data_IF_463575225058
#
_entry.id   IF_463575225058
#
_cell.length_a   1.000
_cell.length_b   1.000
_cell.length_c   1.000
_cell.angle_alpha   90.00
_cell.angle_beta   90.00
_cell.angle_gamma   90.00
#
_symmetry.space_group_name_H-M   'P 1'
#
loop_
_entity.id
_entity.type
_entity.pdbx_description
1 polymer ?
#
# COMPACT_ATOMS: atom_id res chain seq x y z
N UNK A 1 -23.63 29.16 8.38
CA UNK A 1 -22.86 29.08 9.01
C UNK A 1 -23.25 27.50 9.64
N UNK A 2 -22.95 26.60 9.65
CA UNK A 2 -22.91 25.15 10.11
C UNK A 2 -22.73 25.22 11.81
N UNK A 3 -23.42 24.27 12.65
CA UNK A 3 -22.83 24.33 14.04
C UNK A 3 -21.31 23.85 14.27
N UNK A 4 -20.98 23.09 13.23
CA UNK A 4 -19.88 22.64 13.45
C UNK A 4 -18.79 24.32 13.40
N UNK A 5 -19.30 24.96 12.29
CA UNK A 5 -18.16 25.75 11.98
C UNK A 5 -18.99 27.73 13.42
N UNK A 6 -19.41 27.49 13.17
CA UNK A 6 -19.78 28.02 14.73
C UNK A 6 -19.10 27.63 15.57
N UNK A 7 -18.69 26.46 16.31
CA UNK A 7 -18.07 25.89 17.27
C UNK A 7 -16.62 26.07 17.43
N UNK A 8 -16.14 25.81 15.85
CA UNK A 8 -14.47 25.98 15.74
C UNK A 8 -13.92 27.45 15.60
N UNK A 9 -15.54 28.29 16.18
CA UNK A 9 -15.21 29.83 15.77
C UNK A 9 -15.70 30.41 17.23
N UNK A 10 -15.90 29.77 18.21
CA UNK A 10 -16.14 29.67 19.65
C UNK A 10 -15.20 30.06 20.68
N UNK A 11 -15.25 31.43 21.33
CA UNK A 11 -14.31 31.23 22.85
C UNK A 11 -14.18 30.31 23.17
N UNK A 12 -15.26 29.31 23.58
CA UNK A 12 -14.95 27.81 24.24
C UNK A 12 -13.83 27.08 23.71
N UNK A 13 -14.25 26.85 22.53
CA UNK A 13 -12.98 26.07 21.90
C UNK A 13 -11.51 26.64 21.62
N UNK A 14 -11.80 28.32 21.96
CA UNK A 14 -10.37 28.83 21.39
C UNK A 14 -9.77 28.64 23.00
N UNK A 15 -10.42 29.07 24.07
CA UNK A 15 -10.05 28.72 25.46
C UNK A 15 -9.64 27.07 25.49
N UNK A 16 -9.98 26.20 25.30
CA UNK A 16 -10.25 24.89 25.48
C UNK A 16 -8.81 24.21 24.95
N UNK A 17 -8.38 24.79 23.51
CA UNK A 17 -7.75 24.58 22.57
C UNK A 17 -6.18 25.06 23.18
N UNK A 18 -6.08 26.21 23.93
CA UNK A 18 -5.03 26.67 24.69
C UNK A 18 -4.67 25.85 25.73
N UNK A 19 -5.96 25.85 26.38
CA UNK A 19 -5.51 24.52 27.67
C UNK A 19 -4.82 23.61 27.14
N UNK A 20 -5.50 22.88 26.00
CA UNK A 20 -4.59 21.87 25.52
C UNK A 20 -3.48 21.43 25.10
N UNK A 21 -3.05 22.87 24.59
CA UNK A 21 -1.78 23.12 23.99
C UNK A 21 -1.03 23.02 25.27
N UNK A 22 -1.09 23.93 26.15
CA UNK A 22 -0.29 23.69 27.35
C UNK A 22 0.06 23.06 27.66
N UNK A 23 -0.79 22.16 27.97
CA UNK A 23 -0.98 20.87 28.57
C UNK A 23 0.30 19.80 28.23
N UNK A 24 0.02 20.35 26.61
CA UNK A 24 0.92 18.97 25.92
C UNK A 24 2.38 19.48 25.45
N UNK A 25 2.65 20.94 26.20
CA UNK A 25 3.92 21.72 25.46
C UNK A 25 5.10 20.50 26.63
N UNK A 26 5.57 19.98 26.51
CA UNK A 26 6.94 19.06 26.82
C UNK A 26 8.14 20.18 27.50
N UNK A 27 8.58 19.56 28.74
CA UNK A 27 9.64 20.74 29.27
C UNK A 27 11.16 21.27 28.29
N UNK A 28 11.17 21.29 27.17
CA UNK A 28 12.01 21.49 26.54
C UNK A 28 11.02 22.46 25.26
N UNK A 29 9.84 22.99 25.70
CA UNK A 29 9.19 23.98 25.17
C UNK A 29 8.56 23.63 23.58
N UNK A 30 8.81 22.63 23.53
CA UNK A 30 8.22 21.50 22.17
C UNK A 30 6.71 20.98 22.72
N UNK A 31 5.66 21.03 21.35
CA UNK A 31 4.87 19.84 20.79
C UNK A 31 4.96 18.69 20.09
N UNK A 32 5.00 17.97 20.18
CA UNK A 32 5.43 16.89 19.50
C UNK A 32 4.33 16.02 19.47
N UNK A 33 3.97 15.94 17.91
CA UNK A 33 2.89 15.00 16.99
C UNK A 33 2.56 13.23 17.65
N UNK A 34 1.13 13.20 18.14
CA UNK A 34 1.03 11.93 18.92
C UNK A 34 0.80 10.96 18.21
N UNK A 35 1.02 10.97 17.18
CA UNK A 35 1.22 9.78 15.67
C UNK A 35 2.49 9.30 15.55
N UNK A 36 3.32 10.41 15.38
CA UNK A 36 4.89 9.75 14.98
C UNK A 36 5.60 10.29 16.02
N UNK A 37 5.54 10.96 16.73
CA UNK A 37 6.63 11.22 17.87
C UNK A 37 7.60 12.67 17.55
N UNK A 38 7.10 13.42 16.72
CA UNK A 38 8.39 14.28 15.69
C UNK A 38 7.74 15.75 16.42
N UNK A 39 8.65 16.75 16.17
CA UNK A 39 8.02 17.87 17.13
C UNK A 39 7.67 18.90 15.84
N UNK A 40 6.51 19.43 16.51
CA UNK A 40 5.73 20.32 15.45
C UNK A 40 6.56 21.70 15.58
N UNK A 41 7.40 21.96 14.54
CA UNK A 41 7.75 22.87 14.76
C UNK A 41 7.11 24.59 13.99
N UNK A 42 6.05 24.36 14.24
CA UNK A 42 5.42 25.43 13.24
C UNK A 42 3.72 25.44 13.92
N UNK A 43 3.51 27.02 14.51
CA UNK A 43 2.37 26.84 15.04
C UNK A 43 0.88 26.51 14.64
N UNK A 44 1.61 26.85 12.95
CA UNK A 44 0.08 26.79 11.88
C UNK A 44 0.18 25.32 11.73
N UNK A 45 1.33 24.36 11.92
CA UNK A 45 0.83 23.09 11.34
C UNK A 45 0.55 21.91 12.87
N UNK A 46 -0.27 22.95 13.63
CA UNK A 46 -0.31 22.15 15.33
C UNK A 46 -1.89 22.00 14.81
N UNK A 47 -2.30 20.91 14.75
CA UNK A 47 -4.13 20.61 15.03
C UNK A 47 -4.56 19.73 15.90
N UNK A 48 -5.14 20.05 16.75
CA UNK A 48 -6.10 19.24 17.69
C UNK A 48 -7.01 18.83 16.81
N UNK A 49 -6.90 17.33 16.65
CA UNK A 49 -7.75 16.43 16.07
C UNK A 49 -8.47 15.42 17.13
N UNK A 50 -9.77 15.75 16.86
CA UNK A 50 -10.81 15.22 18.10
C UNK A 50 -10.69 13.04 17.36
N UNK A 51 -10.31 12.21 18.23
CA UNK A 51 -10.84 11.23 17.95
C UNK A 51 -12.30 10.22 17.62
N UNK A 52 -12.79 10.88 18.27
CA UNK A 52 -14.50 11.05 17.42
C UNK A 52 -14.50 12.06 17.27
N UNK A 53 -14.83 11.67 15.86
CA UNK A 53 -15.41 12.62 14.88
C UNK A 53 -16.55 13.45 15.73
N UNK A 54 -16.11 15.17 15.24
CA UNK A 54 -17.27 15.98 15.71
C UNK A 54 -18.81 15.89 14.27
N UNK A 55 -19.82 16.00 14.78
CA UNK A 55 -20.73 16.38 13.69
C UNK A 55 -21.74 17.22 14.24
N UNK A 56 -23.11 17.44 13.92
CA UNK A 56 -24.03 18.41 13.77
C UNK A 56 -24.57 18.13 15.00
N UNK A 57 -24.89 16.71 15.10
CA UNK A 57 -25.43 16.03 16.53
C UNK A 57 -24.76 16.16 17.71
N UNK A 58 -23.40 15.80 17.63
CA UNK A 58 -22.13 15.63 18.91
C UNK A 58 -21.72 16.66 19.28
N UNK A 59 -21.92 18.07 18.62
CA UNK A 59 -20.97 19.16 18.82
C UNK A 59 -21.07 19.70 19.73
N UNK A 60 -22.31 19.58 20.40
CA UNK A 60 -22.88 20.63 21.84
C UNK A 60 -22.81 19.50 22.98
N UNK A 61 -22.01 18.05 22.57
CA UNK A 61 -21.68 17.44 24.04
C UNK A 61 -20.03 17.78 24.27
N UNK A 62 -20.38 18.34 25.31
CA UNK A 62 -18.94 18.59 25.89
C UNK A 62 -18.19 17.48 26.52
N UNK A 63 -18.83 16.64 26.40
CA UNK A 63 -17.86 15.03 27.13
C UNK A 63 -17.04 14.73 25.39
N UNK A 64 -17.83 15.45 24.27
CA UNK A 64 -17.08 14.51 23.35
C UNK A 64 -16.38 16.16 22.79
N UNK A 65 -17.15 16.78 23.01
CA UNK A 65 -16.31 18.16 21.95
C UNK A 65 -15.18 18.94 22.58
N UNK A 66 -15.05 19.13 24.12
CA UNK A 66 -14.10 19.68 24.63
C UNK A 66 -13.56 18.72 25.76
N UNK A 67 -13.34 17.39 25.25
CA UNK A 67 -12.80 16.79 26.00
C UNK A 67 -11.14 16.47 25.81
N UNK A 68 -10.50 16.70 26.84
CA UNK A 68 -8.85 16.31 26.71
C UNK A 68 -8.77 14.85 26.22
N UNK A 69 -9.24 13.84 26.83
CA UNK A 69 -8.56 12.63 26.25
C UNK A 69 -9.86 12.17 24.66
N UNK A 70 -10.44 13.33 24.01
CA UNK A 70 -10.72 12.82 22.68
C UNK A 70 -9.45 13.39 21.85
N UNK A 71 -8.84 14.24 22.34
CA UNK A 71 -8.37 15.51 21.64
C UNK A 71 -7.05 14.49 21.29
N UNK A 72 -6.37 14.51 20.09
CA UNK A 72 -4.98 13.90 20.04
C UNK A 72 -4.02 15.40 19.16
N UNK A 73 -3.07 15.64 19.78
CA UNK A 73 -2.72 16.87 19.02
C UNK A 73 -1.40 16.10 18.13
N UNK A 74 -1.38 16.86 16.70
CA UNK A 74 -1.11 16.15 15.72
C UNK A 74 -0.75 17.36 14.44
N UNK A 75 0.55 17.10 13.86
CA UNK A 75 1.14 18.03 12.30
C UNK A 75 -0.33 17.87 11.46
N UNK A 76 -0.33 19.19 10.68
CA UNK A 76 -1.26 19.39 9.64
C UNK A 76 -0.75 18.06 8.46
N UNK A 77 0.22 17.78 8.57
CA UNK A 77 0.90 16.16 7.80
C UNK A 77 0.01 14.97 8.35
N UNK A 78 -0.17 14.71 9.65
CA UNK A 78 -0.36 13.70 10.24
C UNK A 78 -1.75 13.81 9.65
N UNK A 79 -2.74 14.93 10.53
CA UNK A 79 -3.75 15.33 10.22
C UNK A 79 -4.61 14.50 9.16
N UNK A 80 -4.13 14.91 7.75
CA UNK A 80 -4.69 14.89 6.73
C UNK A 80 -4.42 13.37 6.42
N UNK A 81 -3.56 12.37 6.85
CA UNK A 81 -2.93 11.40 6.63
C UNK A 81 -4.53 10.65 7.15
N UNK A 82 -4.86 10.84 8.95
CA UNK A 82 -5.56 10.38 9.09
C UNK A 82 -7.39 10.71 8.45
N UNK A 83 -7.43 11.50 7.92
CA UNK A 83 -8.48 11.87 7.84
C UNK A 83 -8.74 11.55 5.97
N UNK A 84 -7.59 11.17 5.62
CA UNK A 84 -7.46 10.77 3.86
C UNK A 84 -7.74 11.91 3.23
N UNK A 85 -7.55 12.95 3.44
CA UNK A 85 -8.34 14.40 3.12
C UNK A 85 -7.16 14.71 1.72
N UNK A 86 -7.79 15.62 1.00
CA UNK A 86 -7.32 16.26 -0.55
C UNK A 86 -5.94 16.46 -0.14
N UNK A 87 -4.56 15.80 -0.94
CA UNK A 87 -3.57 16.30 -0.89
C UNK A 87 -2.14 15.39 0.04
N UNK A 88 -2.77 14.51 0.94
CA UNK A 88 -2.18 13.55 1.58
C UNK A 88 -2.48 12.30 0.89
N UNK A 89 -1.45 12.04 -0.47
CA UNK A 89 -1.46 10.57 -0.89
C UNK A 89 -0.17 10.18 -0.22
N UNK A 90 -0.38 8.70 0.55
CA UNK A 90 0.35 8.46 0.93
C UNK A 90 1.34 7.88 -0.55
N UNK A 91 3.01 7.99 -0.33
CA UNK A 91 3.60 8.04 -1.12
C UNK A 91 3.28 6.50 -1.66
N UNK A 92 2.60 6.27 -3.16
CA UNK A 92 2.71 5.58 -4.09
C UNK A 92 3.70 4.17 -4.24
N UNK A 93 4.01 3.65 -3.20
CA UNK A 93 5.03 2.62 -3.53
C UNK A 93 4.53 1.25 -4.11
N UNK A 94 5.55 0.47 -5.43
CA UNK A 94 5.57 -0.26 -6.14
C UNK A 94 6.64 -1.43 -5.93
N UNK A 95 5.99 -2.52 -5.96
CA UNK A 95 6.80 -4.12 -5.48
C UNK A 95 6.55 -4.91 -6.36
N UNK A 96 8.21 -5.20 -6.66
CA UNK A 96 8.17 -6.54 -7.21
C UNK A 96 7.92 -7.34 -6.52
N UNK A 97 7.06 -8.64 -6.81
CA UNK A 97 7.03 -9.93 -5.95
C UNK A 97 7.40 -10.94 -6.93
N UNK A 98 8.92 -11.52 -6.74
CA UNK A 98 9.49 -12.89 -7.41
C UNK A 98 9.72 -13.95 -6.98
N UNK A 99 10.03 -15.00 -7.66
CA UNK A 99 10.34 -15.95 -7.03
C UNK A 99 9.95 -17.14 -8.27
N UNK A 100 10.03 -18.46 -7.78
CA UNK A 100 9.80 -19.93 -8.51
C UNK A 100 8.52 -19.39 -9.33
N UNK A 101 7.94 -20.15 -10.43
CA UNK A 101 6.51 -20.80 -10.05
C UNK A 101 6.10 -21.87 -9.11
N UNK A 102 5.14 -21.92 -8.48
CA UNK A 102 4.68 -22.40 -7.16
C UNK A 102 5.45 -22.01 -5.51
N UNK A 103 6.14 -20.72 -5.80
CA UNK A 103 6.82 -20.77 -4.68
C UNK A 103 5.87 -20.04 -3.42
N UNK A 104 4.52 -19.54 -3.29
CA UNK A 104 3.71 -18.84 -2.44
C UNK A 104 3.40 -17.54 -2.93
N UNK A 105 4.63 -16.58 -4.16
CA UNK A 105 3.89 -15.44 -4.10
C UNK A 105 2.61 -14.57 -4.45
N UNK A 106 1.52 -15.29 -4.12
CA UNK A 106 0.33 -14.94 -4.42
C UNK A 106 -0.50 -14.69 -3.10
N UNK A 107 0.04 -15.83 -2.08
CA UNK A 107 -0.16 -16.28 -1.05
C UNK A 107 0.54 -14.94 -0.03
N UNK A 108 1.85 -14.90 -0.16
CA UNK A 108 2.38 -13.70 0.60
C UNK A 108 1.58 -12.52 0.43
N UNK A 109 1.39 -12.24 -1.28
CA UNK A 109 0.56 -11.27 -1.81
C UNK A 109 -0.65 -10.92 -0.83
N UNK A 110 -1.26 -11.81 -0.86
CA UNK A 110 -2.65 -11.75 -0.25
C UNK A 110 -2.34 -11.50 1.19
N UNK A 111 -1.53 -11.73 1.87
CA UNK A 111 -1.05 -11.74 3.42
C UNK A 111 -0.66 -10.46 3.50
N UNK A 112 -0.23 -9.61 2.50
CA UNK A 112 0.51 -8.15 3.20
C UNK A 112 -0.53 -7.36 2.64
N UNK A 113 -1.17 -7.20 1.36
CA UNK A 113 -1.92 -6.16 0.61
C UNK A 113 -3.58 -5.88 1.32
N UNK A 114 -3.51 -4.72 1.53
CA UNK A 114 -4.50 -4.03 1.87
C UNK A 114 -5.59 -3.69 1.19
N UNK A 115 -6.82 -3.33 1.24
CA UNK A 115 -8.43 -3.05 0.47
C UNK A 115 -8.11 -2.03 -0.44
N UNK A 116 -7.31 -1.37 -0.13
CA UNK A 116 -6.42 0.22 -1.13
C UNK A 116 -5.74 -0.46 -2.00
N UNK A 117 -4.92 -1.42 -2.17
CA UNK A 117 -3.71 -1.83 -2.72
C UNK A 117 -4.15 -2.58 -3.90
N UNK A 118 -2.90 -2.13 -4.93
CA UNK A 118 -3.31 -2.67 -6.38
C UNK A 118 -2.46 -3.37 -6.60
N UNK A 119 -3.06 -5.08 -6.82
CA UNK A 119 -1.95 -6.65 -6.95
C UNK A 119 -2.25 -6.63 -8.69
N UNK A 120 -0.94 -6.89 -8.83
CA UNK A 120 -1.13 -7.29 -10.66
C UNK A 120 -0.28 -8.70 -10.58
N UNK A 121 -0.91 -9.33 -11.20
CA UNK A 121 -0.86 -10.55 -11.14
C UNK A 121 -1.66 -11.50 -12.36
N UNK A 122 -0.38 -11.63 -14.04
CA UNK A 122 -0.73 -11.93 -15.20
C UNK A 122 -1.65 -13.13 -15.18
N UNK A 123 -1.57 -14.29 -14.34
CA UNK A 123 -2.47 -15.44 -14.21
C UNK A 123 -4.10 -14.79 -13.97
N UNK A 124 -4.02 -14.06 -13.52
CA UNK A 124 -5.56 -13.57 -12.84
C UNK A 124 -5.54 -12.81 -13.85
N UNK A 125 -5.03 -11.99 -14.45
CA UNK A 125 -5.78 -11.37 -15.41
C UNK A 125 -6.47 -12.47 -17.19
N UNK A 126 -5.48 -13.31 -17.13
CA UNK A 126 -5.86 -14.29 -18.18
C UNK A 126 -7.01 -15.25 -17.70
N UNK A 127 -7.56 -15.18 -16.25
CA UNK A 127 -8.90 -15.43 -15.87
C UNK A 127 -10.07 -14.95 -15.92
N UNK A 128 -9.37 -13.55 -15.81
CA UNK A 128 -10.89 -12.60 -15.91
C UNK A 128 -11.17 -12.44 -17.07
N UNK A 129 -10.26 -12.58 -18.06
CA UNK A 129 -10.40 -12.24 -19.92
C UNK A 129 -10.89 -13.74 -20.56
N UNK A 130 -10.44 -14.62 -20.11
CA UNK A 130 -10.39 -15.94 -21.16
C UNK A 130 -12.26 -16.48 -20.59
N UNK A 131 -12.72 -17.24 -21.56
CA UNK A 131 -14.20 -18.17 -21.70
C UNK A 131 -14.14 -18.11 -20.29
N UNK A 132 -14.99 -18.69 -19.64
CA UNK A 132 -15.75 -19.41 -18.84
C UNK A 132 -15.79 -20.66 -19.08
N UNK A 133 -15.60 -21.31 -20.31
CA UNK A 133 -15.35 -23.06 -19.95
C UNK A 133 -13.72 -23.09 -20.66
N UNK A 134 -12.85 -22.32 -20.57
CA UNK A 134 -11.07 -22.46 -20.52
C UNK A 134 -11.31 -23.32 -18.88
N UNK A 135 -10.69 -24.34 -18.87
CA UNK A 135 -9.76 -25.06 -17.85
C UNK A 135 -8.68 -24.13 -17.02
N UNK A 136 -8.41 -24.29 -15.57
CA UNK A 136 -8.03 -23.28 -14.91
C UNK A 136 -6.50 -22.67 -15.38
N UNK A 137 -5.48 -23.54 -16.01
CA UNK A 137 -4.44 -23.08 -16.34
C UNK A 137 -4.40 -22.91 -17.66
N UNK A 138 -5.85 -22.68 -18.52
CA UNK A 138 -5.52 -22.62 -20.15
C UNK A 138 -5.26 -21.45 -20.57
N UNK A 139 -4.66 -21.30 -21.23
CA UNK A 139 -4.21 -19.61 -21.95
C UNK A 139 -4.20 -19.34 -23.54
N UNK A 140 -5.75 -19.26 -24.29
CA UNK A 140 -5.73 -19.34 -25.42
C UNK A 140 -4.90 -18.38 -25.85
N UNK A 141 -4.31 -18.70 -27.29
CA UNK A 141 -2.80 -18.44 -28.24
C UNK A 141 -3.61 -16.95 -28.46
N UNK A 142 -5.36 -17.11 -28.79
CA UNK A 142 -5.86 -15.79 -29.71
C UNK A 142 -5.85 -14.88 -28.83
N UNK A 143 -5.96 -14.79 -27.65
CA UNK A 143 -6.25 -13.74 -26.86
C UNK A 143 -4.72 -13.24 -26.11
N UNK A 144 -3.61 -13.67 -26.79
CA UNK A 144 -2.02 -13.47 -26.23
C UNK A 144 -2.18 -12.08 -26.06
N UNK A 145 -1.85 -11.58 -27.71
CA UNK A 145 -1.90 -10.16 -28.14
C UNK A 145 -3.01 -8.95 -27.02
N UNK A 146 -4.29 -9.49 -26.82
CA UNK A 146 -5.52 -9.00 -25.66
C UNK A 146 -4.75 -9.08 -24.08
N UNK A 147 -4.04 -9.85 -23.73
CA UNK A 147 -3.71 -9.67 -22.23
C UNK A 147 -2.24 -9.10 -22.51
N UNK A 148 -1.23 -9.24 -23.60
CA UNK A 148 -0.30 -8.08 -23.36
C UNK A 148 -0.86 -6.94 -24.11
N UNK A 149 -1.82 -6.52 -24.23
CA UNK A 149 -2.30 -4.84 -24.48
C UNK A 149 -2.73 -5.18 -23.17
N UNK A 150 -3.30 -5.21 -22.07
CA UNK A 150 -3.87 -5.36 -20.99
C UNK A 150 -3.14 -5.09 -19.75
N UNK A 151 -2.60 -6.15 -19.65
CA UNK A 151 -0.60 -5.78 -18.80
C UNK A 151 -0.08 -4.58 -19.18
N UNK A 152 0.69 -4.09 -20.52
CA UNK A 152 1.13 -3.00 -20.30
C UNK A 152 0.24 -1.49 -20.28
N UNK A 153 -0.93 -1.81 -20.40
CA UNK A 153 -2.11 -0.61 -19.80
C UNK A 153 -1.48 -0.54 -18.30
N UNK A 154 -2.54 -1.30 -17.31
CA UNK A 154 -2.17 -1.23 -16.06
C UNK A 154 -0.74 -1.07 -15.46
N UNK A 155 0.43 -1.97 -16.22
CA UNK A 155 1.53 -1.48 -16.35
C UNK A 155 1.96 0.13 -16.02
N UNK A 156 1.46 0.67 -17.29
CA UNK A 156 1.47 2.30 -17.70
C UNK A 156 1.28 2.94 -16.57
N UNK A 157 -0.28 2.63 -16.04
CA UNK A 157 -1.32 3.08 -14.80
C UNK A 157 -0.46 2.97 -13.62
N UNK A 158 0.60 2.08 -13.33
CA UNK A 158 1.30 1.74 -12.14
C UNK A 158 2.45 3.16 -12.76
N UNK A 159 3.31 3.04 -13.12
CA UNK A 159 4.49 3.62 -13.88
C UNK A 159 4.13 5.66 -13.80
N UNK A 160 2.83 5.69 -13.75
CA UNK A 160 2.49 7.12 -14.17
C UNK A 160 1.79 7.28 -12.73
N UNK A 161 1.55 6.24 -11.50
CA UNK A 161 0.69 6.31 -10.51
C UNK A 161 -0.57 6.45 -10.29
N UNK A 162 -1.29 6.51 -11.51
CA UNK A 162 -2.32 6.74 -11.95
C UNK A 162 -3.75 5.86 -10.86
N UNK A 163 -4.75 6.46 -10.68
CA UNK A 163 -5.58 5.97 -9.43
C UNK A 163 -5.19 6.43 -7.98
N UNK A 164 -6.11 6.06 -7.18
CA UNK A 164 -6.25 6.35 -5.62
C UNK A 164 -5.62 4.94 -4.65
N UNK A 165 -4.82 4.16 -5.22
CA UNK A 165 -4.27 3.17 -4.71
C UNK A 165 -2.57 3.65 -3.90
N UNK A 166 -2.49 3.14 -2.76
CA UNK A 166 -1.47 3.33 -2.07
C UNK A 166 -0.21 2.38 -1.95
N UNK A 167 -0.50 1.12 -2.03
CA UNK A 167 1.25 0.22 -2.66
C UNK A 167 0.62 -0.53 -4.09
N UNK A 168 1.58 -1.32 -4.87
CA UNK A 168 1.10 -1.75 -5.90
C UNK A 168 2.13 -3.18 -6.17
N UNK A 169 1.94 -3.94 -6.12
CA UNK A 169 1.96 -5.66 -5.92
C UNK A 169 2.15 -6.39 -7.31
N UNK A 170 3.51 -6.12 -7.82
CA UNK A 170 3.48 -6.77 -9.08
C UNK A 170 4.42 -7.83 -8.87
N UNK A 171 3.73 -9.53 -9.62
CA UNK A 171 3.95 -10.57 -9.06
C UNK A 171 4.30 -11.33 -10.66
N UNK A 172 5.25 -11.95 -10.76
CA UNK A 172 5.96 -12.43 -11.97
C UNK A 172 7.08 -13.68 -11.44
N UNK A 173 7.95 -13.92 -12.28
CA UNK A 173 8.60 -14.87 -12.02
C UNK A 173 10.24 -14.31 -11.97
N UNK A 174 10.35 -13.35 -12.85
CA UNK A 174 11.71 -12.70 -13.56
C UNK A 174 13.13 -13.55 -12.54
N UNK A 175 13.23 -14.54 -13.22
CA UNK A 175 14.19 -15.05 -12.67
C UNK A 175 15.91 -14.55 -13.31
N UNK A 176 16.19 -13.62 -14.31
CA UNK A 176 17.32 -12.78 -14.23
C UNK A 176 17.13 -11.41 -13.67
N UNK A 177 18.39 -11.38 -13.31
CA UNK A 177 18.77 -9.89 -12.49
C UNK A 177 18.51 -8.44 -13.48
N UNK A 178 18.86 -8.85 -14.98
CA UNK A 178 18.72 -7.33 -15.31
C UNK A 178 17.16 -7.63 -16.12
N UNK A 179 16.64 -8.42 -16.21
CA UNK A 179 14.79 -8.01 -16.49
C UNK A 179 14.49 -7.66 -15.01
N UNK A 180 15.10 -7.82 -13.86
CA UNK A 180 14.24 -7.35 -12.25
C UNK A 180 14.47 -6.15 -12.48
N UNK A 181 15.69 -5.77 -12.82
CA UNK A 181 16.59 -4.09 -12.52
C UNK A 181 15.69 -3.25 -13.51
N UNK A 182 15.66 -3.52 -14.51
CA UNK A 182 14.56 -2.75 -16.12
C UNK A 182 13.40 -2.99 -15.80
N UNK A 183 12.83 -3.97 -14.65
CA UNK A 183 11.62 -4.00 -14.60
C UNK A 183 11.49 -2.81 -13.39
N UNK A 184 11.80 -2.96 -12.71
CA UNK A 184 11.93 -2.01 -11.23
C UNK A 184 12.46 -0.58 -11.46
N UNK A 185 13.29 -0.36 -12.33
CA UNK A 185 13.62 0.87 -12.86
C UNK A 185 12.42 2.06 -13.88
N UNK A 186 11.99 1.11 -14.68
CA UNK A 186 10.65 1.39 -15.38
C UNK A 186 9.65 1.68 -14.93
N UNK A 187 9.19 0.95 -13.70
CA UNK A 187 8.17 1.15 -12.81
C UNK A 187 8.25 1.90 -11.51
N UNK A 188 9.62 2.62 -11.67
CA UNK A 188 10.23 3.39 -10.10
C UNK A 188 9.65 2.52 -8.70
N UNK A 189 10.21 0.94 -8.94
CA UNK A 189 9.45 0.06 -7.74
C UNK A 189 10.66 0.89 -6.74
N UNK A 190 10.09 0.32 -5.38
CA UNK A 190 11.03 0.60 -4.38
C UNK A 190 11.76 -0.28 -3.62
N UNK A 191 11.10 -2.00 -3.96
CA UNK A 191 12.14 -2.95 -3.54
C UNK A 191 11.30 -4.23 -4.61
N UNK A 192 12.71 -4.73 -5.10
CA UNK A 192 11.92 -6.75 -4.96
C UNK A 192 12.55 -7.57 -4.17
N UNK A 193 11.28 -7.89 -4.03
CA UNK A 193 11.08 -9.16 -3.08
C UNK A 193 10.99 -10.56 -3.23
N UNK A 194 11.91 -10.88 -2.77
CA UNK A 194 12.03 -12.47 -3.27
C UNK A 194 11.31 -13.39 -2.23
N UNK A 195 10.68 -14.15 -2.86
CA UNK A 195 10.01 -15.33 -2.14
C UNK A 195 10.89 -16.86 -2.46
N UNK A 196 11.29 -16.77 -1.60
CA UNK A 196 12.91 -17.80 -1.03
C UNK A 196 12.20 -18.78 -0.52
N UNK A 197 11.64 -19.94 -2.04
CA UNK A 197 10.87 -21.21 -1.43
C UNK A 197 11.83 -22.61 -2.10
N UNK A 198 12.99 -22.97 -1.51
CA UNK A 198 13.49 -24.48 -1.97
C UNK A 198 12.86 -24.61 -3.20
N UNK A 199 13.43 -25.36 -4.02
CA UNK A 199 13.32 -25.99 -5.59
C UNK A 199 12.44 -27.52 -5.00
N UNK A 200 12.51 -28.48 -3.94
CA UNK A 200 11.65 -29.45 -3.94
C UNK A 200 10.29 -29.27 -4.06
N UNK A 201 10.04 -28.26 -2.91
CA UNK A 201 8.82 -27.83 -2.23
C UNK A 201 8.27 -27.21 -3.49
N UNK A 202 8.71 -26.18 -4.24
CA UNK A 202 8.16 -26.12 -5.72
C UNK A 202 7.58 -27.05 -6.65
N UNK A 203 8.46 -27.90 -6.75
CA UNK A 203 8.62 -29.04 -7.42
C UNK A 203 7.21 -29.90 -6.93
N UNK A 204 7.02 -29.95 -5.60
CA UNK A 204 6.03 -30.67 -5.29
C UNK A 204 4.84 -30.20 -5.22
N UNK A 205 4.84 -29.05 -5.30
CA UNK A 205 3.34 -27.89 -5.62
C UNK A 205 2.79 -27.98 -6.87
N UNK A 206 3.92 -28.06 -7.87
CA UNK A 206 3.91 -28.15 -9.33
C UNK A 206 3.04 -29.68 -9.97
N UNK A 207 3.60 -30.68 -8.97
CA UNK A 207 2.61 -31.86 -9.31
C UNK A 207 1.44 -31.77 -9.16
N UNK A 208 0.80 -30.93 -8.42
CA UNK A 208 -0.60 -31.25 -8.17
C UNK A 208 -1.55 -29.99 -8.92
N UNK A 209 -0.46 -29.78 -10.18
CA UNK A 209 -0.55 -28.40 -11.65
C UNK A 209 -0.64 -29.90 -13.33
N UNK A 210 -1.01 -28.88 -14.21
CA UNK A 210 -0.65 -29.64 -14.91
C UNK A 210 1.05 -29.62 -15.39
N UNK A 211 1.53 -31.12 -16.10
CA UNK A 211 2.46 -31.32 -16.33
C UNK A 211 3.65 -30.70 -16.69
N UNK A 212 3.11 -29.49 -17.66
CA UNK A 212 4.33 -28.14 -18.23
C UNK A 212 4.74 -28.10 -16.93
N UNK A 213 3.82 -28.03 -15.13
CA UNK A 213 4.17 -26.96 -14.44
C UNK A 213 5.70 -27.15 -13.86
N UNK A 214 5.95 -28.21 -13.67
CA UNK A 214 7.53 -29.06 -13.56
C UNK A 214 8.52 -28.04 -13.98
N UNK A 215 8.06 -28.73 -15.31
CA UNK A 215 9.43 -27.91 -16.43
C UNK A 215 9.84 -26.32 -15.90
N UNK A 216 8.22 -25.65 -16.00
CA UNK A 216 8.64 -24.22 -15.45
C UNK A 216 9.10 -24.03 -14.50
N UNK A 217 9.13 -24.84 -13.71
CA UNK A 217 9.86 -25.01 -11.92
C UNK A 217 11.58 -25.09 -12.37
N UNK A 218 11.74 -26.25 -12.93
CA UNK A 218 13.29 -26.42 -13.41
C UNK A 218 13.81 -25.73 -14.59
N UNK A 219 13.25 -24.37 -15.51
CA UNK A 219 13.65 -23.64 -16.05
C UNK A 219 13.83 -22.55 -15.07
N UNK A 220 12.95 -22.29 -14.53
CA UNK A 220 12.71 -21.13 -13.27
C UNK A 220 14.51 -21.24 -12.58
N UNK A 221 14.60 -22.24 -12.16
CA UNK A 221 15.64 -22.38 -11.18
C UNK A 221 17.27 -22.03 -11.96
N UNK A 222 17.14 -22.81 -12.87
CA UNK A 222 18.19 -22.94 -13.87
C UNK A 222 18.96 -21.45 -14.90
N UNK A 223 17.88 -20.77 -14.99
CA UNK A 223 17.83 -19.51 -15.43
C UNK A 223 18.23 -18.32 -14.31
N UNK A 224 17.94 -18.53 -12.72
CA UNK A 224 18.14 -18.00 -12.07
C UNK A 224 19.64 -17.09 -11.50
N UNK A 225 19.58 -16.00 -11.46
CA UNK A 225 20.80 -15.38 -11.21
C UNK A 225 20.29 -14.38 -9.88
N UNK A 226 21.37 -14.76 -8.61
CA UNK A 226 20.94 -13.27 -7.48
C UNK A 226 21.26 -12.06 -7.99
N UNK A 227 20.97 -11.24 -6.42
CA UNK A 227 21.64 -10.16 -6.82
C UNK A 227 22.70 -9.85 -6.21
N UNK A 228 23.11 -8.91 -7.48
CA UNK A 228 24.63 -8.48 -6.79
C UNK A 228 24.59 -8.19 -5.63
N UNK A 229 25.36 -8.96 -4.36
CA UNK A 229 25.61 -7.80 -3.67
C UNK A 229 25.25 -8.93 -2.16
N UNK A 230 24.05 -9.85 -2.56
CA UNK A 230 23.58 -10.66 -1.56
C UNK A 230 24.68 -11.55 -1.20
N UNK A 231 25.69 -11.44 -0.33
CA UNK A 231 25.96 -12.14 0.44
C UNK A 231 24.89 -12.98 1.32
N UNK A 232 25.06 -14.36 1.40
CA UNK A 232 24.31 -15.29 2.47
C UNK A 232 24.87 -14.97 4.10
#
# INVERSE_FOLDING_TARGET
VTKLQAFYKSDRWESFRKLVISERTKPDGFIYDEVTGEPILRVYDLILHHKIELTEENVDDVSISLNPDNIMVVSFRTHNKLHKRFGYRARKRVYIVYGAPCAGKTTWVSEQAEPSDLVFDIDKLWRAVRAPKCTEYEKPPQLTKNIFGLRDTVLDQIRTRLGSWDNAYIIGGYPLQPDRERTADRLGAERCIFIDTPKEVCLARAAERPSAWTQYVEDWFERYSPPVGSFR
#
